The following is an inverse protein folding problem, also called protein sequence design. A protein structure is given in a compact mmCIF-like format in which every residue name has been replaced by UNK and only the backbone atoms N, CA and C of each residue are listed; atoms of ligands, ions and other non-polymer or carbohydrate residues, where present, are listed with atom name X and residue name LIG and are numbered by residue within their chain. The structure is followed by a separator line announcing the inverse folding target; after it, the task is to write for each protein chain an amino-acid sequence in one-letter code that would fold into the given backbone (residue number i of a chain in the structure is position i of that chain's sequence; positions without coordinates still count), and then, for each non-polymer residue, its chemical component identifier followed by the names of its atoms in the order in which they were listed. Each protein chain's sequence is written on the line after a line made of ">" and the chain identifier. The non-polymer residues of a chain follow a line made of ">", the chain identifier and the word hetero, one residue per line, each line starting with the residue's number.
data_IF_956426048668
#
_entry.id   IF_956426048668
#
_cell.length_a   1.000
_cell.length_b   1.000
_cell.length_c   1.000
_cell.angle_alpha   90.00
_cell.angle_beta   90.00
_cell.angle_gamma   90.00
#
_symmetry.space_group_name_H-M   'P 1'
#
loop_
_entity.id
_entity.type
_entity.pdbx_description
1 polymer ?
#
# COMPACT_ATOMS: atom_id res chain seq x y z
N UNK A 1 10.02 20.12 9.85
CA UNK A 1 10.24 18.89 9.53
C UNK A 1 8.67 18.18 10.67
N UNK A 2 8.28 19.16 11.10
CA UNK A 2 6.97 18.14 11.66
C UNK A 2 5.89 18.38 10.29
N UNK A 3 5.38 19.35 9.67
CA UNK A 3 4.48 18.87 8.44
C UNK A 3 5.01 17.91 7.34
N UNK A 4 6.32 17.50 7.29
CA UNK A 4 7.19 16.41 6.61
C UNK A 4 6.30 14.86 7.33
N UNK A 5 7.15 15.42 8.10
CA UNK A 5 6.69 13.69 9.37
C UNK A 5 5.33 13.38 9.82
N UNK A 6 4.23 14.07 9.47
CA UNK A 6 2.64 14.58 9.13
C UNK A 6 2.34 14.03 8.05
N UNK A 7 2.95 14.36 7.05
CA UNK A 7 2.46 13.45 5.77
C UNK A 7 3.06 12.07 5.78
N UNK A 8 4.24 11.63 6.19
CA UNK A 8 4.38 10.62 6.13
C UNK A 8 3.54 9.55 7.10
N UNK A 9 3.15 10.35 8.55
CA UNK A 9 2.20 9.06 9.12
C UNK A 9 0.76 9.40 8.19
N UNK A 10 0.06 10.42 7.69
CA UNK A 10 -0.30 10.62 7.13
C UNK A 10 -1.14 9.58 5.74
N UNK A 11 0.34 9.09 5.46
CA UNK A 11 0.36 8.60 4.27
C UNK A 11 -0.18 6.79 4.91
N UNK A 12 0.65 6.50 6.16
CA UNK A 12 0.50 5.36 7.05
C UNK A 12 -0.46 4.97 6.97
N UNK A 13 -1.83 6.21 7.57
CA UNK A 13 -2.98 6.09 7.93
C UNK A 13 -4.03 5.55 6.58
N UNK A 14 -3.56 6.35 5.62
CA UNK A 14 -4.56 6.13 4.25
C UNK A 14 -4.12 4.31 3.83
N UNK A 15 -2.99 4.20 4.46
CA UNK A 15 -2.62 3.03 4.07
C UNK A 15 -3.43 1.71 4.41
N UNK A 16 -4.06 1.91 5.76
CA UNK A 16 -4.12 1.76 6.75
C UNK A 16 -6.01 1.68 6.32
N UNK A 17 -6.27 2.43 6.14
CA UNK A 17 -7.77 3.19 5.69
C UNK A 17 -7.74 2.25 4.34
N UNK A 18 -7.44 2.21 3.45
CA UNK A 18 -7.30 1.47 2.12
C UNK A 18 -7.28 0.04 2.92
N UNK A 19 -6.73 -0.49 3.13
CA UNK A 19 -6.41 -1.72 3.49
C UNK A 19 -7.84 -2.31 4.14
N UNK A 20 -8.81 -1.60 5.01
CA UNK A 20 -9.58 -1.89 5.81
C UNK A 20 -10.58 -1.92 4.69
N UNK A 21 -10.74 -0.98 3.69
CA UNK A 21 -11.92 -0.87 2.51
C UNK A 21 -12.26 -1.97 2.02
N UNK A 22 -10.57 -2.26 1.74
CA UNK A 22 -10.88 -3.47 0.36
C UNK A 22 -10.97 -4.77 0.80
N UNK A 23 -10.55 -4.92 2.17
CA UNK A 23 -10.98 -5.92 3.36
C UNK A 23 -13.06 -6.17 3.20
N UNK A 24 -13.23 -4.97 3.48
CA UNK A 24 -14.66 -5.17 3.61
C UNK A 24 -15.40 -4.99 1.63
N UNK A 25 -14.43 -5.37 0.66
CA UNK A 25 -15.18 -5.15 -0.70
C UNK A 25 -15.49 -6.25 -0.78
N UNK A 26 -16.43 -6.63 -2.23
CA UNK A 26 -16.47 -7.51 -2.42
C UNK A 26 -15.41 -8.33 -3.12
N UNK A 27 -15.39 -9.68 -2.66
CA UNK A 27 -14.22 -11.00 -3.62
C UNK A 27 -14.12 -10.95 -5.17
N UNK A 28 -15.26 -10.08 -5.24
CA UNK A 28 -15.88 -10.20 -7.27
C UNK A 28 -14.39 -9.62 -7.24
N UNK A 29 -13.92 -8.18 -6.82
CA UNK A 29 -13.22 -7.09 -7.43
C UNK A 29 -12.16 -7.26 -7.16
N UNK A 30 -11.20 -8.69 -6.93
CA UNK A 30 -10.18 -9.20 -7.54
C UNK A 30 -10.07 -10.41 -7.89
N UNK A 31 -11.09 -11.32 -8.15
CA UNK A 31 -11.60 -12.45 -8.25
C UNK A 31 -12.15 -12.48 -9.85
N UNK A 32 -11.02 -12.86 -10.71
CA UNK A 32 -11.47 -12.90 -11.96
C UNK A 32 -12.61 -14.30 -12.38
N UNK A 33 -12.41 -14.98 -12.19
CA UNK A 33 -13.54 -16.17 -12.22
C UNK A 33 -15.00 -15.54 -11.81
N UNK A 34 -15.02 -14.84 -10.75
CA UNK A 34 -16.33 -13.97 -10.45
C UNK A 34 -16.84 -13.11 -11.70
N UNK A 35 -15.87 -12.41 -11.97
CA UNK A 35 -16.09 -11.65 -13.06
C UNK A 35 -16.54 -12.21 -14.39
N UNK A 36 -16.07 -13.07 -14.77
CA UNK A 36 -16.17 -13.72 -15.83
C UNK A 36 -17.31 -14.69 -16.02
N UNK A 37 -17.31 -15.68 -15.01
CA UNK A 37 -18.32 -16.65 -14.92
C UNK A 37 -19.82 -16.67 -13.59
N UNK A 38 -19.13 -15.58 -12.82
CA UNK A 38 -20.28 -15.77 -11.80
C UNK A 38 -19.81 -16.74 -10.59
N UNK A 39 -18.84 -17.70 -10.81
CA UNK A 39 -18.43 -18.24 -9.84
C UNK A 39 -17.05 -18.22 -8.95
N UNK A 40 -16.99 -18.48 -7.62
CA UNK A 40 -15.77 -18.36 -7.03
C UNK A 40 -14.99 -19.76 -6.82
N UNK A 41 -13.92 -19.03 -8.15
CA UNK A 41 -12.74 -20.08 -8.09
C UNK A 41 -11.27 -19.08 -7.48
N UNK A 42 -11.12 -19.16 -5.54
CA UNK A 42 -9.96 -19.40 -5.22
C UNK A 42 -9.92 -20.37 -4.61
N UNK A 43 -8.69 -20.82 -4.77
CA UNK A 43 -8.10 -21.93 -3.69
C UNK A 43 -8.17 -21.24 -2.25
N UNK A 44 -8.58 -22.61 -1.11
CA UNK A 44 -8.61 -22.45 0.17
C UNK A 44 -9.67 -21.42 0.17
N UNK A 45 -10.54 -20.73 -0.05
CA UNK A 45 -12.12 -20.37 0.02
C UNK A 45 -12.93 -21.20 0.80
N UNK A 46 -13.45 -20.63 1.83
CA UNK A 46 -14.78 -21.51 2.50
C UNK A 46 -15.47 -22.01 1.13
N UNK A 47 -15.98 -23.76 1.54
CA UNK A 47 -17.12 -23.75 -0.17
C UNK A 47 -18.36 -23.07 0.16
N UNK A 48 -18.62 -22.21 0.79
CA UNK A 48 -19.67 -21.50 0.60
C UNK A 48 -19.23 -20.02 0.36
N UNK A 49 -18.23 -19.63 0.34
CA UNK A 49 -18.32 -18.78 -0.26
C UNK A 49 -18.59 -18.22 -1.35
N UNK A 50 -19.19 -16.88 -1.65
CA UNK A 50 -19.63 -16.41 -2.88
C UNK A 50 -18.93 -14.88 -3.27
N UNK A 51 -19.39 -14.82 -4.74
CA UNK A 51 -18.84 -13.42 -5.16
C UNK A 51 -18.95 -12.60 -4.52
N UNK A 52 -19.93 -12.04 -3.75
CA UNK A 52 -20.41 -10.72 -3.30
C UNK A 52 -20.16 -10.79 -1.48
N UNK A 53 -19.32 -11.99 -1.32
CA UNK A 53 -19.07 -11.76 0.12
C UNK A 53 -17.50 -11.13 0.54
N UNK A 54 -17.40 -10.47 1.35
CA UNK A 54 -16.24 -9.65 1.55
C UNK A 54 -15.14 -10.28 1.24
N UNK A 55 -13.87 -9.75 0.83
CA UNK A 55 -12.67 -10.17 0.76
C UNK A 55 -12.04 -10.42 2.32
N UNK A 56 -11.93 -10.32 3.19
CA UNK A 56 -12.08 -10.54 4.72
C UNK A 56 -12.43 -11.72 4.70
N UNK A 57 -14.22 -12.11 4.14
CA UNK A 57 -14.65 -13.08 4.91
C UNK A 57 -14.20 -14.20 4.11
N UNK A 58 -13.63 -14.12 2.85
CA UNK A 58 -13.42 -15.24 1.75
C UNK A 58 -11.72 -15.62 2.23
N UNK A 59 -10.92 -14.58 2.34
CA UNK A 59 -9.87 -14.48 2.44
C UNK A 59 -8.99 -14.84 4.13
N UNK A 60 -9.91 -14.35 5.00
CA UNK A 60 -9.25 -14.20 6.22
C UNK A 60 -8.44 -12.94 6.77
N UNK A 61 -8.42 -12.88 7.92
CA UNK A 61 -7.28 -11.51 8.29
C UNK A 61 -6.41 -11.24 7.83
N UNK A 62 -5.57 -12.40 8.27
CA UNK A 62 -4.20 -12.13 8.03
C UNK A 62 -3.68 -12.08 6.71
N UNK A 63 -3.90 -12.48 5.82
CA UNK A 63 -3.49 -11.75 4.77
C UNK A 63 -3.60 -10.86 4.28
N UNK A 64 -4.94 -10.03 4.96
CA UNK A 64 -4.83 -8.32 4.79
C UNK A 64 -4.11 -7.80 6.04
N UNK A 65 -3.86 -8.09 7.25
CA UNK A 65 -2.84 -7.80 7.55
C UNK A 65 -1.53 -7.68 7.07
N UNK A 66 -1.32 -8.84 6.92
CA UNK A 66 0.44 -8.78 5.79
C UNK A 66 0.70 -8.04 5.01
N UNK A 67 -1.15 -7.30 4.27
CA UNK A 67 -0.78 -6.33 2.75
C UNK A 67 -0.74 -4.93 3.59
N UNK A 68 -1.64 -4.67 4.52
CA UNK A 68 -1.49 -3.44 5.05
C UNK A 68 -0.22 -3.09 5.78
N UNK A 69 0.56 -4.19 6.30
CA UNK A 69 1.66 -4.10 6.66
C UNK A 69 2.53 -3.74 5.91
N UNK A 70 2.97 -3.97 4.73
CA UNK A 70 3.36 -4.18 3.62
C UNK A 70 3.37 -2.75 3.22
N UNK A 71 2.35 -2.48 3.20
CA UNK A 71 1.93 -0.76 2.42
C UNK A 71 2.20 0.38 3.49
N UNK A 72 1.75 -0.30 4.70
CA UNK A 72 1.85 1.25 5.77
C UNK A 72 3.69 1.24 6.32
N UNK A 73 4.38 0.16 6.82
CA UNK A 73 5.85 0.09 6.83
C UNK A 73 6.35 1.14 6.23
N UNK A 74 6.68 1.60 4.74
CA UNK A 74 7.54 2.27 4.69
C UNK A 74 7.14 3.76 4.77
N UNK A 75 6.13 4.31 4.73
CA UNK A 75 5.79 5.57 5.24
C UNK A 75 6.01 6.01 7.09
N UNK A 76 5.61 4.47 7.75
CA UNK A 76 5.77 4.84 9.40
C UNK A 76 7.38 5.16 9.46
N UNK A 77 8.22 3.69 8.97
CA UNK A 77 9.60 4.52 8.96
C UNK A 77 10.39 5.23 8.40
N UNK A 78 9.77 6.06 7.37
CA UNK A 78 10.06 7.28 6.51
C UNK A 78 9.57 8.29 7.71
N UNK A 79 8.55 8.42 8.31
CA UNK A 79 7.91 9.24 9.33
C UNK A 79 9.18 9.11 10.36
N UNK A 80 9.36 8.09 11.23
CA UNK A 80 10.07 8.05 12.85
C UNK A 80 11.77 8.55 12.26
N UNK A 81 12.00 8.30 11.15
CA UNK A 81 13.92 8.00 10.41
C UNK A 81 13.87 9.75 10.33
N UNK A 82 12.82 9.82 9.40
CA UNK A 82 13.22 11.18 9.12
C UNK A 82 14.38 11.95 8.15
N UNK A 83 15.38 10.71 7.72
CA UNK A 83 16.16 11.10 7.05
C UNK A 83 16.01 10.77 5.44
N UNK A 84 16.59 11.79 4.55
CA UNK A 84 16.23 11.79 2.93
C UNK A 84 16.48 10.32 2.42
N UNK A 85 17.58 9.71 2.28
CA UNK A 85 17.53 8.27 1.82
C UNK A 85 16.92 7.06 2.51
N UNK A 86 16.07 7.21 3.73
CA UNK A 86 14.92 6.88 4.22
C UNK A 86 13.76 7.16 3.38
N UNK A 87 13.27 8.04 3.38
CA UNK A 87 12.44 8.71 2.39
C UNK A 87 12.80 7.81 0.95
N UNK A 88 13.69 7.73 0.60
CA UNK A 88 13.55 7.67 -0.91
C UNK A 88 13.50 6.10 -1.07
N UNK A 89 14.36 5.27 0.18
CA UNK A 89 13.84 3.80 0.67
C UNK A 89 12.60 3.80 0.48
N UNK A 90 11.88 4.23 1.13
CA UNK A 90 10.44 4.19 1.04
C UNK A 90 9.58 4.14 0.20
N UNK A 91 9.98 5.17 -0.55
CA UNK A 91 9.76 5.42 -1.99
C UNK A 91 9.84 4.02 -2.96
N UNK A 92 11.38 3.95 -2.97
CA UNK A 92 11.45 2.50 -3.60
C UNK A 92 10.51 1.01 -3.46
N UNK A 93 10.12 1.06 -1.72
CA UNK A 93 9.50 0.05 -1.53
C UNK A 93 8.03 0.40 -1.84
N UNK A 94 7.55 1.30 -2.07
CA UNK A 94 6.14 1.75 -2.41
C UNK A 94 5.84 1.39 -3.98
N UNK A 95 6.88 1.92 -4.55
CA UNK A 95 7.26 1.47 -5.91
C UNK A 95 7.14 -0.15 -6.30
N UNK A 96 8.18 -0.68 -5.65
CA UNK A 96 7.97 -1.93 -5.67
C UNK A 96 6.87 -2.53 -5.63
N UNK A 97 6.17 -2.30 -4.59
CA UNK A 97 4.32 -3.01 -4.12
C UNK A 97 3.54 -2.93 -5.66
N UNK A 98 3.58 -1.67 -6.00
CA UNK A 98 3.05 -1.19 -7.13
C UNK A 98 3.29 -1.90 -8.30
N UNK A 99 4.44 -2.60 -8.68
CA UNK A 99 5.08 -3.05 -9.44
C UNK A 99 4.45 -4.36 -9.23
N UNK A 100 4.75 -5.28 -8.20
CA UNK A 100 3.91 -6.25 -7.82
C UNK A 100 2.31 -6.48 -7.71
N UNK A 101 1.62 -5.09 -7.55
CA UNK A 101 0.14 -5.09 -7.86
C UNK A 101 0.14 -5.32 -9.08
N UNK A 102 0.81 -4.65 -10.10
CA UNK A 102 0.14 -4.77 -11.36
C UNK A 102 0.21 -6.25 -11.98
N UNK A 103 1.58 -6.71 -11.29
CA UNK A 103 1.73 -8.38 -11.64
C UNK A 103 0.45 -9.07 -11.83
N UNK A 104 0.38 -8.92 -10.75
CA UNK A 104 -0.43 -9.34 -10.23
C UNK A 104 -2.60 -9.07 -10.09
N UNK A 105 -2.72 -8.34 -10.87
CA UNK A 105 -3.86 -7.17 -10.98
C UNK A 105 -5.09 -8.31 -11.22
N UNK A 106 -5.15 -9.46 -11.13
CA UNK A 106 -6.32 -9.90 -11.37
C UNK A 106 -6.45 -11.03 -10.05
N UNK A 107 -5.62 -11.19 -9.35
CA UNK A 107 -5.53 -11.57 -7.79
C UNK A 107 -5.82 -10.90 -6.76
N UNK A 108 -5.57 -11.64 -5.43
CA UNK A 108 -5.58 -10.97 -4.25
C UNK A 108 -4.42 -9.55 -4.12
N UNK A 109 -3.16 -10.15 -4.58
CA UNK A 109 -2.33 -9.27 -4.58
C UNK A 109 -2.16 -8.10 -5.44
N UNK A 110 -3.24 -8.01 -6.03
CA UNK A 110 -3.59 -6.30 -6.89
C UNK A 110 -4.00 -5.64 -6.20
N UNK A 111 -4.38 -5.91 -5.06
CA UNK A 111 -5.00 -5.03 -4.00
C UNK A 111 -3.78 -4.24 -3.47
N UNK A 112 -2.30 -4.01 -4.19
CA UNK A 112 -0.65 -3.71 -3.62
C UNK A 112 -1.06 -2.27 -5.23
N UNK A 113 -1.92 -2.57 -5.55
CA UNK A 113 -1.74 -1.22 -7.16
C UNK A 113 -2.41 -0.26 -6.22
N UNK A 114 -3.08 -0.71 -5.02
CA UNK A 114 -3.10 1.37 -3.77
C UNK A 114 -1.65 1.76 -3.94
N UNK A 115 -1.00 1.10 -4.00
CA UNK A 115 0.26 1.57 -3.22
C UNK A 115 1.39 2.63 -4.72
N UNK A 116 0.19 2.35 -5.69
CA UNK A 116 0.74 3.84 -7.11
C UNK A 116 0.28 4.96 -6.74
N UNK A 117 -0.85 5.28 -6.16
CA UNK A 117 -0.86 6.39 -5.32
C UNK A 117 -0.32 7.52 -4.21
N UNK A 118 0.05 6.27 -3.60
CA UNK A 118 0.67 6.57 -2.56
C UNK A 118 2.01 6.63 -2.53
N UNK A 119 2.80 5.93 -3.89
CA UNK A 119 4.34 6.05 -4.36
C UNK A 119 4.23 7.41 -4.85
N UNK A 120 3.24 7.78 -5.81
CA UNK A 120 3.36 9.12 -5.89
C UNK A 120 3.26 10.24 -5.28
N UNK A 121 2.41 10.53 -4.22
CA UNK A 121 2.56 10.91 -2.93
C UNK A 121 3.83 10.99 -2.58
N UNK A 122 4.34 10.30 -1.95
CA UNK A 122 5.66 9.74 -1.37
C UNK A 122 6.78 10.60 -2.33
N UNK A 123 6.98 10.11 -3.62
CA UNK A 123 7.71 11.06 -4.62
C UNK A 123 8.14 12.64 -4.47
N UNK A 124 6.50 13.17 -3.87
CA UNK A 124 6.65 14.02 -3.81
C UNK A 124 6.92 14.90 -2.75
N UNK A 125 6.90 14.07 -1.97
CA UNK A 125 7.29 14.14 -0.30
C UNK A 125 8.67 14.21 0.02
N UNK A 126 9.15 13.21 -0.64
CA UNK A 126 10.75 12.96 -0.81
C UNK A 126 11.18 13.81 -1.46
N UNK A 127 11.03 14.61 -2.74
CA UNK A 127 11.45 16.16 -3.59
C UNK A 127 11.33 16.94 -2.42
N UNK A 128 9.99 17.60 -1.60
CA UNK A 128 10.09 18.60 -1.05
C UNK A 128 10.98 18.15 0.25
N UNK A 129 11.24 17.13 0.46
CA UNK A 129 12.07 16.95 1.78
C UNK A 129 13.44 17.42 1.59
N UNK A 130 14.02 17.20 0.30
CA UNK A 130 15.28 16.97 0.01
C UNK A 130 15.26 18.10 -0.44
N UNK A 131 14.30 19.46 -1.11
CA UNK A 131 14.80 20.70 -1.91
C UNK A 131 14.60 21.41 -0.19
N UNK A 132 14.15 20.91 0.87
CA UNK A 132 13.95 21.80 2.10
C UNK A 132 15.26 21.56 2.67
N UNK A 133 16.36 21.18 2.41
CA UNK A 133 17.38 21.03 3.29
C UNK A 133 18.33 21.45 1.99
N UNK A 134 18.70 22.74 1.95
CA UNK A 134 19.32 23.33 1.03
C UNK A 134 21.16 22.98 1.31
N UNK A 135 21.68 23.01 0.38
CA UNK A 135 22.97 22.66 0.34
C UNK A 135 24.11 23.52 1.19
N UNK A 136 23.83 24.53 1.48
CA UNK A 136 24.50 25.46 2.84
C UNK A 136 24.73 24.79 4.22
N UNK A 137 23.21 23.90 4.53
CA UNK A 137 23.08 23.29 5.38
C UNK A 137 23.24 21.95 5.74
N UNK A 138 22.14 21.45 4.79
CA UNK A 138 21.92 19.95 4.71
C UNK A 138 22.81 19.41 3.92
N UNK A 139 23.51 19.91 2.84
CA UNK A 139 24.57 18.95 2.05
C UNK A 139 25.52 17.92 2.75
N UNK A 140 25.89 18.15 4.12
CA UNK A 140 26.74 17.13 5.25
C UNK A 140 25.71 16.99 5.42
N UNK A 141 24.58 16.39 5.57
CA UNK A 141 24.07 15.99 6.48
C UNK A 141 23.61 14.77 5.18
N UNK A 142 23.60 15.16 4.10
CA UNK A 142 23.22 13.95 2.89
C UNK A 142 21.46 13.41 3.28
#
# INVERSE_FOLDING_TARGET
>A
VSVLRAVWWALAAVAVALTVWDGSSPISDVDMSCRKTGVLDLDGAPASAQCDDSIVHVVGVWPLVWLGLLVAIPPVVAALAMRRWVSWLAVAALAGLAFVGMGNWSTFWGLLLKAVPLTAIAVIVAIVQQTRHPAGTGSRMG
#
